data_IF_902011614226
#
_entry.id   IF_902011614226
#
_cell.length_a   1.000
_cell.length_b   1.000
_cell.length_c   1.000
_cell.angle_alpha   90.00
_cell.angle_beta   90.00
_cell.angle_gamma   90.00
#
_symmetry.space_group_name_H-M   'P 1'
#
loop_
_entity.id
_entity.type
_entity.pdbx_description
1 polymer ?
#
# COMPACT_ATOMS: atom_id res chain seq x y z
N UNK A 1 -93.05 -0.18 -9.68
CA UNK A 1 -92.24 0.88 -10.70
C UNK A 1 -90.69 0.77 -10.26
N UNK A 2 -89.20 0.65 -10.96
CA UNK A 2 -88.29 0.12 -11.25
C UNK A 2 -87.61 0.73 -9.83
N UNK A 3 -87.03 -0.72 -9.22
CA UNK A 3 -85.53 -1.24 -8.78
C UNK A 3 -84.50 -0.29 -8.84
N UNK A 4 -83.56 0.83 -8.73
CA UNK A 4 -82.67 1.37 -8.61
C UNK A 4 -81.20 0.73 -7.91
N UNK A 5 -80.67 -0.32 -8.16
CA UNK A 5 -79.78 -0.77 -8.10
C UNK A 5 -78.46 0.63 -7.43
N UNK A 6 -78.01 0.33 -6.45
CA UNK A 6 -77.12 1.28 -6.39
C UNK A 6 -75.68 0.66 -5.57
N UNK A 7 -74.76 0.80 -6.87
CA UNK A 7 -73.80 0.20 -6.82
C UNK A 7 -72.18 0.43 -5.70
N UNK A 8 -71.84 -1.27 -5.79
CA UNK A 8 -70.72 -0.58 -4.35
C UNK A 8 -69.34 -0.42 -5.19
N UNK A 9 -69.06 0.80 -5.10
CA UNK A 9 -67.34 1.01 -5.52
C UNK A 9 -66.38 0.35 -4.75
N UNK A 10 -66.05 -0.37 -4.87
CA UNK A 10 -64.60 -1.53 -4.55
C UNK A 10 -63.27 -0.69 -5.19
N UNK A 11 -62.88 0.24 -4.38
CA UNK A 11 -61.37 0.93 -4.66
C UNK A 11 -60.44 -0.22 -4.39
N UNK A 12 -59.74 -0.58 -5.72
CA UNK A 12 -58.67 -1.72 -6.12
C UNK A 12 -57.25 -0.80 -5.82
N UNK A 13 -56.77 -0.63 -4.89
CA UNK A 13 -55.34 0.18 -4.74
C UNK A 13 -54.34 -0.75 -5.25
N UNK A 14 -54.16 -0.85 -6.63
CA UNK A 14 -52.92 -1.34 -7.02
C UNK A 14 -51.65 -0.85 -6.51
N UNK A 15 -51.02 -1.57 -5.04
CA UNK A 15 -49.73 -0.93 -4.61
C UNK A 15 -48.41 -1.30 -5.75
N UNK A 16 -48.36 -0.61 -6.81
CA UNK A 16 -47.19 -0.52 -7.32
C UNK A 16 -45.44 -0.71 -6.31
N UNK A 17 -45.10 -1.44 -6.02
CA UNK A 17 -43.95 -2.23 -5.55
C UNK A 17 -42.67 -1.79 -6.68
N UNK A 18 -42.51 -0.53 -6.37
CA UNK A 18 -41.60 -0.13 -7.55
C UNK A 18 -39.44 -0.79 -6.84
N UNK A 19 -39.38 -1.67 -7.38
CA UNK A 19 -38.24 -2.39 -7.48
C UNK A 19 -37.28 -1.30 -6.73
N UNK A 20 -37.18 -0.77 -5.69
CA UNK A 20 -35.89 0.35 -5.17
C UNK A 20 -34.76 -0.89 -5.80
N UNK A 21 -34.37 -0.13 -6.78
CA UNK A 21 -32.83 -0.73 -6.90
C UNK A 21 -31.49 0.08 -6.13
N UNK A 22 -31.43 -0.30 -5.15
CA UNK A 22 -30.08 0.10 -4.69
C UNK A 22 -28.93 0.44 -5.61
N UNK A 23 -29.23 1.88 -5.44
CA UNK A 23 -27.89 2.70 -6.30
C UNK A 23 -26.52 1.76 -5.42
N UNK A 24 -25.68 0.59 -6.34
CA UNK A 24 -24.75 0.53 -5.99
C UNK A 24 -23.46 1.36 -5.76
N UNK A 25 -23.30 2.59 -4.79
CA UNK A 25 -22.17 3.40 -4.53
C UNK A 25 -21.13 2.47 -5.94
N UNK A 26 -20.78 2.77 -6.75
CA UNK A 26 -19.82 2.33 -7.65
C UNK A 26 -18.45 3.27 -6.31
N UNK A 27 -17.49 2.51 -5.30
CA UNK A 27 -16.82 2.68 -5.28
C UNK A 27 -15.97 2.94 -6.18
N UNK A 28 -15.17 4.62 -6.59
CA UNK A 28 -14.45 5.15 -7.30
C UNK A 28 -12.70 4.17 -6.57
N UNK A 29 -12.76 3.57 -7.79
CA UNK A 29 -11.45 2.69 -7.37
C UNK A 29 -10.19 3.58 -8.32
N UNK A 30 -9.32 4.00 -7.67
CA UNK A 30 -8.64 5.15 -8.27
C UNK A 30 -7.08 4.01 -7.75
N UNK A 31 -6.33 4.87 -9.45
CA UNK A 31 -4.83 4.18 -9.24
C UNK A 31 -4.23 5.53 -9.01
N UNK A 32 -4.80 6.47 -9.17
CA UNK A 32 -3.81 8.13 -9.26
C UNK A 32 -4.63 9.03 -8.65
N UNK A 33 -4.84 10.04 -8.04
CA UNK A 33 -4.92 11.19 -7.68
C UNK A 33 -4.17 12.15 -7.77
N UNK A 34 -4.73 13.60 -8.27
CA UNK A 34 -3.87 14.58 -8.21
C UNK A 34 -3.73 15.16 -6.68
N UNK A 35 -2.42 15.74 -7.22
CA UNK A 35 -1.52 16.16 -5.56
C UNK A 35 -1.71 17.44 -5.62
N UNK A 36 -1.90 18.46 -7.00
CA UNK A 36 -2.19 19.70 -6.73
C UNK A 36 -0.24 20.40 -6.76
N UNK A 37 -0.04 21.23 -6.20
CA UNK A 37 1.55 21.40 -5.70
C UNK A 37 2.30 20.44 -5.82
N UNK A 38 3.08 19.82 -6.24
CA UNK A 38 3.98 19.00 -6.20
C UNK A 38 5.25 19.63 -6.08
N UNK A 39 5.57 20.70 -5.94
CA UNK A 39 6.53 21.47 -5.44
C UNK A 39 6.53 21.75 -3.67
N UNK A 40 5.53 21.54 -3.69
CA UNK A 40 4.85 21.91 -2.52
C UNK A 40 4.74 20.80 -1.42
N UNK A 41 5.11 19.70 -2.11
CA UNK A 41 4.61 18.39 -0.94
C UNK A 41 6.56 17.84 -0.55
N UNK A 42 6.15 17.53 0.90
CA UNK A 42 7.40 16.94 1.82
C UNK A 42 7.35 15.44 1.48
N UNK A 43 8.52 15.47 0.69
CA UNK A 43 9.23 14.04 0.61
C UNK A 43 9.55 13.44 1.05
N UNK A 44 10.12 14.17 2.64
CA UNK A 44 10.79 13.32 3.64
C UNK A 44 9.81 12.11 4.29
N UNK A 45 8.82 12.89 4.26
CA UNK A 45 7.87 11.81 5.33
C UNK A 45 6.80 11.36 4.37
N UNK A 46 6.99 11.25 2.73
CA UNK A 46 5.97 10.57 1.88
C UNK A 46 4.70 10.27 2.40
N UNK A 47 4.28 9.50 2.10
CA UNK A 47 2.46 8.88 2.18
C UNK A 47 1.64 9.40 3.14
N UNK A 48 2.48 8.69 4.19
CA UNK A 48 1.80 9.13 5.90
C UNK A 48 2.07 10.39 6.33
N UNK A 49 3.34 11.27 5.92
CA UNK A 49 3.33 12.35 6.46
C UNK A 49 3.93 12.47 7.96
N UNK A 50 4.55 13.96 8.56
CA UNK A 50 5.27 14.02 10.19
C UNK A 50 3.97 13.21 10.65
N UNK A 51 2.91 13.13 11.01
CA UNK A 51 1.98 12.85 11.88
C UNK A 51 2.00 11.20 12.07
N UNK A 52 2.25 10.46 11.65
CA UNK A 52 2.24 9.60 10.99
C UNK A 52 3.83 8.42 10.96
N UNK A 53 4.80 9.15 12.03
CA UNK A 53 5.70 8.62 11.49
C UNK A 53 5.92 8.08 13.09
N UNK A 54 6.61 6.56 12.53
CA UNK A 54 7.01 5.54 13.78
C UNK A 54 7.56 6.41 14.90
N UNK A 55 7.13 5.70 16.61
CA UNK A 55 7.25 6.07 17.28
C UNK A 55 9.13 5.74 17.72
N UNK A 56 9.28 6.11 18.91
CA UNK A 56 10.79 5.75 19.61
C UNK A 56 11.43 4.05 20.16
N UNK A 57 10.27 3.97 20.55
CA UNK A 57 9.97 2.86 21.36
C UNK A 57 9.47 1.68 20.76
N UNK A 58 9.66 0.70 20.55
CA UNK A 58 9.73 -0.84 19.74
C UNK A 58 9.39 -1.99 20.56
N UNK A 59 8.55 -2.45 20.66
CA UNK A 59 8.21 -3.67 21.24
C UNK A 59 8.15 -4.81 20.08
N UNK A 60 9.56 -5.71 20.17
CA UNK A 60 9.01 -7.22 19.30
C UNK A 60 8.02 -8.04 19.38
N UNK A 61 7.00 -8.18 18.33
CA UNK A 61 5.96 -8.93 17.98
C UNK A 61 6.22 -10.46 17.46
N UNK A 62 6.94 -10.36 16.44
CA UNK A 62 7.42 -12.27 15.97
C UNK A 62 8.37 -11.52 15.06
N UNK A 63 8.96 -12.43 14.48
CA UNK A 63 9.64 -13.04 13.31
C UNK A 63 8.79 -13.08 11.88
N UNK A 64 8.72 -12.56 10.61
CA UNK A 64 7.98 -12.78 9.95
C UNK A 64 9.15 -13.53 8.28
N UNK A 65 8.78 -14.86 8.67
CA UNK A 65 9.65 -15.68 7.59
C UNK A 65 9.52 -15.96 5.96
N UNK A 66 8.35 -15.18 5.71
CA UNK A 66 7.92 -14.86 4.34
C UNK A 66 8.95 -14.58 3.36
N UNK A 67 8.47 -14.64 2.44
CA UNK A 67 9.30 -13.73 1.25
C UNK A 67 10.75 -14.19 1.50
N UNK A 68 11.92 -12.95 0.72
CA UNK A 68 13.19 -13.63 1.04
C UNK A 68 13.83 -12.73 1.83
N UNK A 69 13.84 -11.35 1.80
CA UNK A 69 14.61 -10.39 2.98
C UNK A 69 13.70 -10.55 4.32
N UNK A 70 15.13 -9.96 4.96
CA UNK A 70 14.55 -10.16 6.18
C UNK A 70 13.94 -9.49 6.74
N UNK A 71 12.52 -9.49 7.89
CA UNK A 71 11.70 -8.90 8.14
C UNK A 71 11.16 -9.31 9.48
N UNK A 72 10.64 -8.53 10.21
CA UNK A 72 9.63 -8.81 11.66
C UNK A 72 9.10 -7.65 12.02
N UNK A 73 7.75 -8.11 12.67
CA UNK A 73 7.11 -7.19 13.30
C UNK A 73 7.42 -6.55 14.84
N UNK A 74 6.97 -5.04 14.82
CA UNK A 74 6.85 -4.71 16.10
C UNK A 74 6.28 -3.76 16.35
N UNK A 75 5.20 -3.25 17.76
CA UNK A 75 4.44 -2.42 18.02
C UNK A 75 4.91 -1.44 18.83
N UNK A 76 4.61 -0.01 18.48
CA UNK A 76 5.33 1.35 19.14
C UNK A 76 4.90 1.44 20.49
N UNK A 77 5.35 3.13 20.83
CA UNK A 77 4.48 3.57 22.07
C UNK A 77 3.15 4.01 22.38
N UNK A 78 3.00 3.96 20.75
CA UNK A 78 1.21 4.70 20.50
C UNK A 78 0.41 3.40 19.96
N UNK A 79 0.86 2.31 20.03
CA UNK A 79 -0.17 1.01 19.44
C UNK A 79 0.17 0.78 18.19
N UNK A 80 0.78 1.46 17.07
CA UNK A 80 0.90 1.49 15.88
C UNK A 80 1.58 -0.04 15.61
N UNK A 81 1.43 -0.79 14.72
CA UNK A 81 2.27 -2.08 14.02
C UNK A 81 2.96 -1.45 12.79
N UNK A 82 3.83 -2.02 12.98
CA UNK A 82 5.10 -1.72 12.01
C UNK A 82 5.98 -3.06 11.56
N UNK A 83 5.78 -3.16 10.37
CA UNK A 83 6.38 -4.58 9.77
C UNK A 83 7.53 -3.99 9.03
N UNK A 84 8.80 -4.01 9.88
CA UNK A 84 10.60 -3.85 9.92
C UNK A 84 10.62 -4.97 8.67
N UNK A 85 11.71 -3.85 7.55
CA UNK A 85 12.03 -4.91 6.47
C UNK A 85 13.39 -4.55 6.79
N UNK A 86 14.37 -5.40 6.68
CA UNK A 86 16.39 -4.84 6.96
C UNK A 86 16.68 -5.36 5.26
N UNK A 87 17.94 -5.02 5.18
CA UNK A 87 18.62 -4.83 4.04
C UNK A 87 18.60 -4.11 3.12
N UNK A 88 19.27 -4.39 1.87
CA UNK A 88 19.96 -3.30 0.65
C UNK A 88 18.60 -2.63 0.00
N UNK A 89 17.09 -3.14 0.39
CA UNK A 89 16.35 -2.32 -0.09
C UNK A 89 15.57 -1.93 0.50
N UNK A 90 16.03 -1.43 1.55
CA UNK A 90 15.46 -1.07 3.04
C UNK A 90 15.73 0.90 2.37
N UNK A 91 16.74 1.26 1.74
CA UNK A 91 16.79 2.45 1.51
C UNK A 91 16.02 3.13 -0.33
N UNK A 92 16.10 2.31 -0.92
CA UNK A 92 15.71 2.10 -1.85
C UNK A 92 14.44 1.95 -2.55
N UNK A 93 13.44 1.30 -1.70
CA UNK A 93 12.17 1.39 -1.39
C UNK A 93 11.76 2.92 -0.41
N UNK A 94 12.25 3.38 0.18
CA UNK A 94 11.70 4.58 1.10
C UNK A 94 11.36 5.23 -0.11
N UNK A 95 13.13 5.71 -0.62
CA UNK A 95 12.86 6.65 -1.64
C UNK A 95 12.00 6.51 -3.46
N UNK A 96 11.86 5.78 -3.38
CA UNK A 96 10.63 5.31 -4.85
C UNK A 96 9.37 5.06 -4.32
N UNK A 97 9.20 4.61 -3.20
CA UNK A 97 7.50 5.10 -2.94
C UNK A 97 7.03 6.83 -2.48
N UNK A 98 8.25 7.34 -2.25
CA UNK A 98 7.91 8.89 -2.23
C UNK A 98 8.20 9.26 -3.22
N UNK A 99 8.65 9.17 -4.57
CA UNK A 99 8.54 9.43 -5.72
C UNK A 99 6.69 8.93 -6.83
N UNK A 100 6.69 7.80 -6.18
CA UNK A 100 5.66 7.26 -6.85
C UNK A 100 4.33 7.99 -6.24
N UNK A 101 4.15 7.97 -5.02
CA UNK A 101 3.72 9.18 -3.95
C UNK A 101 3.53 10.62 -4.72
N UNK A 102 4.23 11.29 -4.86
CA UNK A 102 4.42 12.45 -5.40
C UNK A 102 3.59 12.66 -7.07
N UNK A 103 4.32 11.53 -7.87
CA UNK A 103 3.52 11.71 -8.74
C UNK A 103 2.05 11.22 -8.86
N UNK A 104 1.61 10.96 -7.95
CA UNK A 104 0.18 10.98 -7.73
C UNK A 104 -0.32 9.69 -7.27
N UNK A 105 0.23 8.29 -7.39
CA UNK A 105 -0.02 7.00 -6.80
C UNK A 105 0.02 6.68 -5.73
N UNK A 106 -0.92 5.52 -5.51
CA UNK A 106 -0.74 4.88 -3.88
C UNK A 106 0.41 4.31 -3.68
N UNK A 107 1.05 4.04 -2.79
CA UNK A 107 2.30 3.74 -2.37
C UNK A 107 2.23 3.67 -0.77
N UNK A 108 2.59 2.14 -0.03
CA UNK A 108 3.30 2.26 1.62
C UNK A 108 3.41 3.56 2.20
N UNK A 109 3.02 3.43 3.19
CA UNK A 109 3.47 4.15 4.32
C UNK A 109 4.69 3.90 5.01
N UNK A 110 5.74 4.03 4.22
CA UNK A 110 7.82 3.82 4.65
C UNK A 110 8.01 4.97 5.74
N UNK A 111 9.00 4.45 6.43
CA UNK A 111 9.87 5.52 6.90
C UNK A 111 11.14 5.04 7.34
N UNK A 112 12.01 5.31 6.48
CA UNK A 112 13.35 4.51 7.02
C UNK A 112 14.00 5.26 8.49
N UNK A 113 14.58 4.61 9.16
CA UNK A 113 15.14 4.73 10.40
C UNK A 113 16.74 4.07 10.45
N UNK A 114 17.85 5.49 10.30
CA UNK A 114 19.06 4.44 10.82
C UNK A 114 19.68 3.23 11.60
N UNK A 115 18.68 3.45 12.79
CA UNK A 115 18.37 2.78 14.39
C UNK A 115 17.55 3.16 14.87
N UNK A 116 16.60 2.00 14.97
CA UNK A 116 15.94 1.79 16.04
C UNK A 116 16.48 0.56 17.20
N UNK A 117 15.48 1.29 18.27
CA UNK A 117 15.93 0.20 19.44
C UNK A 117 14.59 -0.72 19.39
N UNK A 118 14.81 -2.14 19.78
CA UNK A 118 13.50 -2.95 19.67
C UNK A 118 13.59 -3.61 21.37
N UNK A 119 12.61 -3.71 21.83
CA UNK A 119 12.65 -4.54 23.48
C UNK A 119 12.07 -6.01 23.07
N UNK A 120 12.68 -6.60 24.21
CA UNK A 120 12.17 -7.98 23.39
C UNK A 120 12.96 -8.91 22.60
N UNK A 121 13.59 -8.38 21.74
CA UNK A 121 14.45 -8.14 20.39
C UNK A 121 14.84 -9.80 20.49
N UNK A 122 14.29 -10.97 19.58
CA UNK A 122 14.69 -12.51 19.38
C UNK A 122 15.73 -12.39 18.33
N UNK A 123 16.44 -13.58 18.48
CA UNK A 123 17.79 -13.79 17.03
C UNK A 123 16.64 -14.12 16.32
N UNK A 124 17.36 -13.31 15.20
CA UNK A 124 16.42 -13.53 13.89
C UNK A 124 17.11 -14.56 13.13
N UNK A 125 16.10 -15.76 12.19
CA UNK A 125 16.97 -16.42 11.47
C UNK A 125 17.78 -15.90 10.06
N UNK A 126 17.06 -14.60 9.66
CA UNK A 126 17.92 -13.79 8.62
C UNK A 126 18.08 -12.49 9.47
N UNK A 127 18.91 -12.10 8.34
CA UNK A 127 19.17 -10.22 8.97
C UNK A 127 19.92 -9.89 10.44
N UNK A 128 20.26 -10.94 11.23
CA UNK A 128 20.73 -11.28 12.26
C UNK A 128 22.13 -9.69 12.55
N UNK A 129 22.85 -10.01 11.02
CA UNK A 129 24.04 -9.03 11.21
C UNK A 129 23.65 -7.31 11.28
N UNK A 130 22.25 -7.03 11.13
CA UNK A 130 21.98 -5.42 11.70
C UNK A 130 21.39 -5.60 13.16
N UNK A 131 21.07 -6.19 13.70
CA UNK A 131 20.66 -6.36 15.09
C UNK A 131 22.14 -6.45 16.14
N UNK A 132 22.34 -5.78 16.66
CA UNK A 132 23.07 -5.81 18.21
C UNK A 132 22.65 -5.69 19.12
N UNK A 133 23.42 -6.16 20.22
CA UNK A 133 22.95 -6.56 22.00
C UNK A 133 22.28 -5.26 22.27
N UNK A 134 21.13 -5.10 23.12
CA UNK A 134 20.22 -4.64 23.58
C UNK A 134 19.38 -3.99 22.78
N UNK A 135 19.59 -4.87 21.48
CA UNK A 135 17.86 -5.05 21.01
C UNK A 135 18.01 -3.62 19.79
N UNK A 136 19.43 -3.40 19.47
CA UNK A 136 19.40 -2.18 18.54
C UNK A 136 19.91 -2.65 16.92
N UNK A 137 18.48 -2.19 16.07
CA UNK A 137 18.10 -2.64 15.03
C UNK A 137 18.81 -1.44 13.97
N UNK A 138 19.68 -1.58 13.18
CA UNK A 138 20.30 -0.85 12.33
C UNK A 138 19.75 -0.72 10.85
N UNK A 139 19.49 0.05 9.78
CA UNK A 139 19.05 0.37 8.38
C UNK A 139 17.39 -0.24 8.76
N UNK A 140 16.64 -0.05 9.58
CA UNK A 140 15.02 -0.15 9.82
C UNK A 140 14.37 0.65 8.52
N UNK A 141 13.75 -0.17 7.25
CA UNK A 141 12.46 0.49 7.03
C UNK A 141 11.19 -0.05 7.28
N UNK A 142 10.51 0.74 8.12
CA UNK A 142 9.24 0.96 9.22
C UNK A 142 8.04 0.45 7.65
N UNK A 143 7.29 -0.70 7.37
CA UNK A 143 6.18 0.03 6.91
C UNK A 143 4.54 -0.39 8.03
N UNK A 144 4.16 1.04 7.78
CA UNK A 144 3.06 0.84 8.57
C UNK A 144 1.28 -0.25 8.17
N UNK A 145 1.34 -0.85 9.20
CA UNK A 145 0.33 -1.85 9.14
C UNK A 145 -1.05 -1.21 9.63
N UNK A 146 -2.30 -1.99 8.83
CA UNK A 146 -3.59 -1.53 9.15
C UNK A 146 -3.99 -0.12 7.94
N UNK A 147 -3.37 -0.20 6.74
CA UNK A 147 -4.10 0.64 6.10
C UNK A 147 -5.13 0.21 5.14
N UNK A 148 -5.70 -0.77 5.74
CA UNK A 148 -7.06 -1.79 4.61
C UNK A 148 -6.24 -3.24 4.35
N UNK A 149 -7.25 -4.34 4.26
CA UNK A 149 -6.77 -5.85 3.55
C UNK A 149 -6.67 -5.53 2.47
N UNK A 150 -5.34 -6.64 1.98
CA UNK A 150 -5.22 -7.02 1.12
C UNK A 150 -6.04 -7.79 -0.09
N UNK A 151 -7.23 -7.42 -1.04
CA UNK A 151 -8.00 -8.10 -1.51
C UNK A 151 -7.74 -8.92 -2.56
N UNK A 152 -7.02 -8.22 -3.08
CA UNK A 152 -6.62 -9.16 -4.50
C UNK A 152 -4.84 -8.28 -4.75
N UNK A 153 -4.27 -9.36 -5.99
CA UNK A 153 -3.30 -9.07 -6.59
C UNK A 153 -4.10 -7.93 -7.88
N UNK A 154 -3.18 -7.40 -8.58
CA UNK A 154 -3.83 -6.78 -9.99
C UNK A 154 -2.39 -6.50 -10.83
N UNK A 155 -2.48 -7.30 -12.11
CA UNK A 155 -2.30 -7.49 -13.76
C UNK A 155 -1.75 -5.53 -14.05
N UNK A 156 -0.57 -5.96 -14.57
CA UNK A 156 0.22 -4.85 -15.59
C UNK A 156 -0.96 -5.02 -17.05
N UNK A 157 -1.12 -5.68 -17.35
CA UNK A 157 -1.61 -6.10 -18.80
C UNK A 157 -3.19 -6.04 -18.65
N UNK A 158 -3.61 -6.61 -17.62
CA UNK A 158 -5.58 -6.98 -17.84
C UNK A 158 -5.66 -6.04 -16.19
N UNK A 159 -6.34 -4.94 -16.06
CA UNK A 159 -6.73 -4.01 -14.88
C UNK A 159 -7.52 -2.61 -15.80
N UNK A 160 -8.30 -1.96 -14.91
CA UNK A 160 -9.51 -1.13 -15.57
C UNK A 160 -8.52 0.06 -16.12
N UNK A 161 -7.46 0.23 -16.35
CA UNK A 161 -6.76 1.41 -16.21
C UNK A 161 -5.68 1.29 -17.62
N UNK A 162 -6.13 0.09 -18.18
CA UNK A 162 -4.99 -0.14 -19.08
C UNK A 162 -5.82 0.64 -20.54
N UNK A 163 -4.87 1.64 -21.20
CA UNK A 163 -5.17 2.88 -22.07
C UNK A 163 -4.95 4.31 -21.71
N UNK A 164 -5.29 3.99 -19.98
CA UNK A 164 -5.73 5.43 -19.92
C UNK A 164 -4.14 6.58 -19.81
N UNK A 165 -4.13 7.64 -19.19
CA UNK A 165 -2.98 8.58 -19.10
C UNK A 165 -2.43 8.31 -17.74
N UNK A 166 -2.92 7.88 -16.96
CA UNK A 166 -2.79 7.53 -15.83
C UNK A 166 -1.88 6.28 -15.56
N UNK A 167 -2.03 4.93 -15.81
CA UNK A 167 -1.61 3.63 -15.68
C UNK A 167 -0.19 3.77 -16.97
N UNK A 168 -0.41 5.01 -17.96
CA UNK A 168 1.07 4.52 -18.67
C UNK A 168 2.22 6.00 -17.90
N UNK A 169 1.97 6.83 -17.11
CA UNK A 169 2.45 7.54 -16.20
C UNK A 169 3.01 6.59 -15.39
N UNK A 170 2.20 5.60 -14.54
CA UNK A 170 2.91 4.42 -13.85
C UNK A 170 4.11 3.94 -14.13
N UNK A 171 3.68 3.42 -15.72
CA UNK A 171 4.64 2.93 -15.84
C UNK A 171 6.19 3.10 -16.41
N UNK A 172 5.86 4.75 -16.73
CA UNK A 172 6.67 6.01 -17.23
C UNK A 172 7.63 5.97 -15.46
N UNK A 173 6.97 6.22 -14.21
CA UNK A 173 7.73 6.20 -13.43
C UNK A 173 8.16 4.88 -13.08
N UNK A 174 7.76 3.13 -13.10
CA UNK A 174 8.65 2.31 -12.99
C UNK A 174 10.12 2.16 -13.95
N UNK A 175 9.70 2.77 -15.61
CA UNK A 175 11.16 3.48 -15.66
C UNK A 175 11.73 4.20 -15.92
N UNK A 176 11.77 5.31 -14.75
CA UNK A 176 12.14 6.44 -14.40
C UNK A 176 12.99 5.68 -13.14
N UNK A 177 12.72 5.06 -12.32
CA UNK A 177 12.94 4.73 -11.27
C UNK A 177 14.04 2.91 -11.24
N UNK A 178 14.31 2.51 -12.61
CA UNK A 178 14.54 1.38 -13.13
C UNK A 178 14.01 0.35 -12.16
N UNK A 179 12.90 -0.20 -11.88
CA UNK A 179 12.41 -0.96 -11.69
C UNK A 179 12.31 -2.24 -12.13
N UNK A 180 12.97 -2.90 -11.82
CA UNK A 180 13.11 -4.60 -12.74
C UNK A 180 12.39 -5.47 -12.25
N UNK A 181 11.29 -5.65 -11.03
CA UNK A 181 10.36 -6.69 -10.62
C UNK A 181 8.97 -5.96 -10.22
N UNK A 182 8.52 -5.94 -11.34
CA UNK A 182 7.34 -6.35 -12.04
C UNK A 182 6.45 -7.47 -12.13
N UNK A 183 6.01 -7.90 -11.04
CA UNK A 183 5.60 -9.08 -10.94
C UNK A 183 4.25 -8.75 -10.15
N UNK A 184 3.10 -9.23 -10.74
CA UNK A 184 1.54 -9.20 -10.33
C UNK A 184 1.39 -9.18 -8.94
N UNK A 185 2.23 -9.87 -8.30
CA UNK A 185 2.30 -10.19 -6.74
C UNK A 185 2.51 -9.14 -6.00
N UNK A 186 3.39 -8.38 -6.73
CA UNK A 186 3.84 -6.77 -5.99
C UNK A 186 2.62 -5.84 -6.08
N UNK A 187 1.69 -6.02 -7.09
CA UNK A 187 0.85 -4.71 -6.33
C UNK A 187 -0.38 -5.93 -6.17
N UNK A 188 -1.48 -5.00 -5.21
CA UNK A 188 -2.25 -4.55 -4.18
C UNK A 188 -3.42 -4.05 -4.74
N UNK A 189 -4.83 -4.37 -4.59
CA UNK A 189 -6.02 -3.94 -4.40
C UNK A 189 -6.25 -3.99 -2.98
N UNK A 190 -6.39 -2.83 -2.21
CA UNK A 190 -6.86 -2.91 -0.64
C UNK A 190 -8.70 -2.65 -0.51
N UNK A 191 -9.07 -2.70 0.40
CA UNK A 191 -10.45 -2.73 0.71
C UNK A 191 -10.49 -0.79 0.92
N UNK A 192 -11.66 -0.58 0.63
CA UNK A 192 -11.94 0.57 0.75
C UNK A 192 -12.05 0.59 2.70
N UNK A 193 -11.80 0.43 3.49
CA UNK A 193 -11.85 1.14 4.74
C UNK A 193 -11.76 2.56 4.86
N UNK A 194 -12.53 3.33 4.80
CA UNK A 194 -13.04 4.76 5.15
C UNK A 194 -12.20 5.66 3.72
N UNK A 195 -11.62 5.23 3.11
CA UNK A 195 -11.19 5.89 1.77
C UNK A 195 -10.75 4.90 0.35
N UNK A 196 -11.53 5.37 -0.54
CA UNK A 196 -11.26 4.66 -2.09
C UNK A 196 -10.42 3.57 -2.25
N UNK A 197 -11.29 2.93 -2.56
CA UNK A 197 -10.61 1.29 -3.20
C UNK A 197 -9.16 1.67 -3.85
N UNK A 198 -7.91 1.03 -3.34
CA UNK A 198 -6.56 2.00 -3.68
C UNK A 198 -6.05 0.92 -4.34
N UNK A 199 -5.71 0.71 -6.08
CA UNK A 199 -4.81 0.38 -6.78
C UNK A 199 -3.37 0.52 -6.12
N UNK A 200 -3.27 0.15 -5.09
CA UNK A 200 -1.56 0.26 -4.64
C UNK A 200 -0.66 -0.80 -5.61
N UNK A 201 1.01 0.20 -5.27
CA UNK A 201 1.85 -0.57 -6.16
C UNK A 201 2.86 -0.50 -4.94
N UNK A 202 3.49 -1.80 -4.50
CA UNK A 202 4.51 -1.99 -3.35
C UNK A 202 6.00 -2.85 -4.05
N UNK A 203 6.78 -3.12 -3.15
CA UNK A 203 7.90 -3.93 -3.54
C UNK A 203 9.01 -2.97 -4.60
N UNK A 204 8.92 -2.00 -4.32
CA UNK A 204 9.74 -0.65 -5.25
C UNK A 204 11.21 -1.05 -4.86
N UNK A 205 11.45 -1.54 -3.54
CA UNK A 205 13.13 -1.66 -3.18
C UNK A 205 13.81 -2.03 -4.74
N UNK A 206 13.24 -3.02 -5.47
CA UNK A 206 13.96 -3.24 -6.45
C UNK A 206 13.72 -2.16 -7.89
N UNK A 207 14.56 -1.21 -7.25
CA UNK A 207 14.73 0.10 -7.96
C UNK A 207 15.69 0.81 -7.79
N UNK A 208 16.32 1.69 -8.25
CA UNK A 208 17.55 2.64 -8.34
C UNK A 208 18.66 2.59 -7.84
N UNK A 209 19.25 1.15 -8.10
CA UNK A 209 19.82 -0.10 -8.32
C UNK A 209 20.68 -0.04 -9.78
N UNK A 210 21.75 -0.67 -9.95
CA UNK A 210 22.44 -0.89 -10.95
C UNK A 210 21.79 -2.21 -11.51
N UNK A 211 21.38 -2.37 -12.82
CA UNK A 211 20.78 -3.67 -13.91
C UNK A 211 21.96 -4.65 -13.70
N UNK A 212 21.44 -5.63 -13.16
CA UNK A 212 22.14 -7.35 -13.46
C UNK A 212 23.01 -7.44 -14.60
N UNK A 213 23.81 -7.77 -14.54
CA UNK A 213 24.53 -8.59 -16.08
C UNK A 213 24.13 -9.96 -16.11
N UNK A 214 23.97 -10.86 -17.19
CA UNK A 214 23.67 -12.33 -17.95
C UNK A 214 24.08 -13.37 -17.05
N UNK A 215 24.81 -13.02 -15.46
CA UNK A 215 25.16 -13.53 -14.57
C UNK A 215 24.95 -13.34 -13.32
N UNK A 216 24.49 -12.13 -12.78
CA UNK A 216 24.30 -11.25 -11.31
C UNK A 216 23.35 -10.51 -11.79
N UNK A 217 22.32 -10.86 -10.69
CA UNK A 217 21.02 -9.79 -10.50
C UNK A 217 21.38 -8.97 -9.41
N UNK A 218 21.85 -7.50 -9.66
CA UNK A 218 22.76 -6.87 -9.25
C UNK A 218 21.91 -5.88 -7.84
N UNK A 219 21.87 -6.13 -6.84
CA UNK A 219 21.18 -5.20 -5.62
C UNK A 219 22.34 -4.31 -4.99
N UNK A 220 22.05 -3.28 -5.74
CA UNK A 220 23.08 -2.12 -4.70
C UNK A 220 23.90 -2.33 -4.24
N UNK A 221 24.67 -3.56 -4.82
CA UNK A 221 26.35 -3.14 -4.34
C UNK A 221 27.34 -2.41 -4.86
N UNK A 222 27.86 -1.35 -4.14
CA UNK A 222 29.14 -0.63 -4.91
C UNK A 222 30.03 -1.75 -4.14
N UNK A 223 30.99 -1.56 -5.02
CA UNK A 223 32.42 -2.08 -4.94
C UNK A 223 33.15 -1.14 -4.27
#
# INVERSE_FOLDING_TARGET
>A
MRDHKRIFFIIFVLFLALPVFAQQTETTVALWRDRGDVAALDLQDGAGGKTRQPGTNFIFIKENKGGTSPKFEVVDENGVNWKVKLGHEAKSETAATRLVWAAGYHADEDYYRPQIRVQGMKPLSRGQEYVSDGGIVREARLERQGGGEKVKDWSWYDNPFVGTREFNGLRVMMALINNWDLKEDNNAVHDASGAEGRYAISDLGASLGRTGNSFARSRGVMK
#
